data_IF_730963903630
#
_entry.id   IF_730963903630
#
_cell.length_a   1.000
_cell.length_b   1.000
_cell.length_c   1.000
_cell.angle_alpha   90.00
_cell.angle_beta   90.00
_cell.angle_gamma   90.00
#
_symmetry.space_group_name_H-M   'P 1'
#
loop_
_entity.id
_entity.type
_entity.pdbx_description
1 polymer ?
#
# COMPACT_ATOMS: atom_id res chain seq x y z
N UNK A 1 -13.93 14.91 63.41
CA UNK A 1 -14.98 15.18 62.27
C UNK A 1 -16.26 15.30 62.81
N UNK A 2 -17.10 16.29 62.49
CA UNK A 2 -18.37 16.77 62.91
C UNK A 2 -19.13 16.12 61.66
N UNK A 3 -19.95 15.71 61.87
CA UNK A 3 -21.12 15.13 61.20
C UNK A 3 -22.13 15.53 61.21
N UNK A 4 -22.88 15.99 60.06
CA UNK A 4 -23.92 16.84 60.24
C UNK A 4 -24.94 16.27 58.55
N UNK A 5 -26.04 16.58 58.93
CA UNK A 5 -27.44 16.00 57.96
C UNK A 5 -27.86 17.35 57.83
N UNK A 6 -28.90 17.74 57.01
CA UNK A 6 -29.31 18.68 56.15
C UNK A 6 -30.79 18.20 56.77
N UNK A 7 -31.52 18.33 57.55
CA UNK A 7 -32.86 18.96 57.55
C UNK A 7 -33.74 19.65 57.24
N UNK A 8 -34.75 20.29 56.56
CA UNK A 8 -35.44 21.43 56.33
C UNK A 8 -34.30 22.54 56.05
N UNK A 9 -33.17 22.53 55.16
CA UNK A 9 -32.34 22.95 55.00
C UNK A 9 -30.75 23.58 55.77
N UNK A 10 -31.30 22.90 57.49
CA UNK A 10 -30.58 23.20 58.46
C UNK A 10 -29.83 22.10 58.48
N UNK A 11 -28.40 22.73 58.76
CA UNK A 11 -27.70 21.26 59.27
C UNK A 11 -27.88 21.34 60.75
N UNK A 12 -27.98 20.42 60.87
CA UNK A 12 -28.15 19.13 62.43
C UNK A 12 -27.05 18.05 62.55
N UNK A 13 -26.49 18.05 63.65
CA UNK A 13 -25.17 17.61 63.77
C UNK A 13 -25.93 16.18 64.76
N UNK A 14 -25.12 14.92 63.88
CA UNK A 14 -25.77 13.74 64.51
C UNK A 14 -24.29 12.84 64.50
N UNK A 15 -24.83 11.53 65.10
CA UNK A 15 -23.87 10.93 65.29
C UNK A 15 -23.06 10.17 64.63
N UNK A 16 -21.98 9.74 64.04
CA UNK A 16 -21.25 8.48 63.29
C UNK A 16 -22.59 7.94 62.25
N UNK A 17 -22.72 6.92 63.87
CA UNK A 17 -23.14 5.66 63.11
C UNK A 17 -25.02 6.06 62.54
N UNK A 18 -25.25 7.11 62.68
CA UNK A 18 -26.23 7.92 62.42
C UNK A 18 -26.04 8.08 60.66
N UNK A 19 -24.66 9.10 60.73
CA UNK A 19 -24.57 9.36 59.21
C UNK A 19 -24.00 8.86 58.29
N UNK A 20 -23.83 7.46 58.94
CA UNK A 20 -23.33 6.20 57.66
C UNK A 20 -24.75 5.54 57.00
N UNK A 21 -25.09 5.06 58.39
CA UNK A 21 -26.82 4.27 58.22
C UNK A 21 -27.21 5.28 57.51
N UNK A 22 -27.66 6.66 57.32
CA UNK A 22 -28.81 7.48 56.48
C UNK A 22 -28.62 7.77 55.27
N UNK A 23 -26.70 7.66 54.87
CA UNK A 23 -26.47 7.76 53.77
C UNK A 23 -26.18 6.98 52.82
N UNK A 24 -26.01 5.40 53.94
CA UNK A 24 -26.21 4.38 52.82
C UNK A 24 -24.25 3.38 52.53
N UNK A 25 -23.24 4.91 53.20
CA UNK A 25 -21.72 4.70 52.57
C UNK A 25 -21.42 4.19 53.97
N UNK A 26 -20.19 3.32 53.87
CA UNK A 26 -19.39 3.22 54.95
C UNK A 26 -18.41 3.74 55.13
N UNK A 27 -18.00 3.34 56.25
CA UNK A 27 -16.55 4.69 56.98
C UNK A 27 -15.57 4.95 56.14
N UNK A 28 -15.08 3.28 55.44
CA UNK A 28 -14.35 3.64 54.26
C UNK A 28 -13.69 4.16 52.91
N UNK A 29 -15.73 4.16 52.44
CA UNK A 29 -15.86 5.55 51.64
C UNK A 29 -15.80 6.35 51.47
N UNK A 30 -16.33 7.20 52.22
CA UNK A 30 -16.36 8.11 53.32
C UNK A 30 -15.04 8.88 53.46
N UNK A 31 -14.02 8.52 54.16
CA UNK A 31 -12.80 8.59 54.37
C UNK A 31 -11.77 8.63 53.04
N UNK A 32 -12.31 7.82 51.98
CA UNK A 32 -11.50 8.07 50.67
C UNK A 32 -11.40 8.68 49.96
N UNK A 33 -12.85 9.17 50.03
CA UNK A 33 -13.63 10.46 49.28
C UNK A 33 -13.46 11.99 49.85
N UNK A 34 -12.95 12.01 51.36
CA UNK A 34 -12.73 13.05 52.00
C UNK A 34 -11.23 13.18 51.22
N UNK A 35 -10.62 12.12 51.54
CA UNK A 35 -8.85 12.00 51.17
C UNK A 35 -8.82 12.51 49.65
N UNK A 36 -9.80 11.99 48.78
CA UNK A 36 -9.51 12.24 47.25
C UNK A 36 -10.34 13.92 46.77
N UNK A 37 -10.58 14.40 47.76
CA UNK A 37 -11.25 16.07 47.62
C UNK A 37 -10.07 16.66 47.31
N UNK A 38 -10.40 17.69 46.78
CA UNK A 38 -8.94 18.57 46.43
C UNK A 38 -9.72 20.08 46.43
N UNK A 39 -9.17 21.00 46.71
CA UNK A 39 -9.06 22.22 47.58
C UNK A 39 -10.50 22.97 46.77
N UNK A 40 -10.26 23.02 45.26
CA UNK A 40 -11.93 23.25 44.96
C UNK A 40 -13.33 22.85 45.35
N UNK A 41 -13.12 21.56 45.98
CA UNK A 41 -14.35 20.85 46.18
C UNK A 41 -14.45 19.63 45.44
N UNK A 42 -13.78 19.57 44.12
CA UNK A 42 -13.81 18.67 43.04
C UNK A 42 -13.30 17.09 43.61
N UNK A 43 -13.73 16.12 43.17
CA UNK A 43 -12.72 14.97 43.88
C UNK A 43 -11.69 14.68 42.41
N UNK A 44 -10.38 14.23 42.84
CA UNK A 44 -9.54 13.79 42.33
C UNK A 44 -9.69 12.57 40.85
N UNK A 45 -9.36 13.09 40.07
CA UNK A 45 -9.41 12.11 39.01
C UNK A 45 -9.06 10.45 39.11
N UNK A 46 -10.11 10.00 38.20
CA UNK A 46 -9.44 8.63 38.35
C UNK A 46 -8.48 8.10 37.80
N UNK A 47 -7.09 7.69 38.88
CA UNK A 47 -6.10 7.17 38.25
C UNK A 47 -6.08 5.59 37.59
N UNK A 48 -7.09 4.50 38.09
CA UNK A 48 -6.79 3.20 37.64
C UNK A 48 -6.76 2.88 36.41
N UNK A 49 -5.29 2.23 36.44
CA UNK A 49 -5.10 1.38 34.94
C UNK A 49 -4.22 2.82 34.57
N UNK A 50 -3.36 1.88 33.43
CA UNK A 50 -2.27 2.60 33.13
C UNK A 50 -1.13 1.88 33.17
N UNK A 51 -0.04 1.41 32.26
CA UNK A 51 1.40 1.11 31.91
C UNK A 51 2.22 2.47 33.00
N UNK A 52 3.07 1.60 34.41
CA UNK A 52 4.12 2.64 35.39
C UNK A 52 4.75 3.34 33.91
N UNK A 53 5.13 4.09 34.31
CA UNK A 53 6.07 5.46 33.67
C UNK A 53 7.24 4.15 33.26
N UNK A 54 8.28 3.44 34.12
CA UNK A 54 9.26 2.26 33.70
C UNK A 54 8.72 1.74 32.51
N UNK A 55 7.48 0.93 32.42
CA UNK A 55 7.06 -0.07 31.35
C UNK A 55 6.70 1.37 29.96
N UNK A 56 6.60 2.03 30.16
CA UNK A 56 6.40 2.87 28.89
C UNK A 56 7.79 3.71 28.50
N UNK A 57 8.84 3.57 29.14
CA UNK A 57 10.00 3.85 28.78
C UNK A 57 10.61 2.59 28.15
N UNK A 58 10.58 1.98 28.62
CA UNK A 58 10.89 0.46 28.19
C UNK A 58 10.20 -0.03 26.67
N UNK A 59 8.94 0.50 26.26
CA UNK A 59 8.22 0.10 25.24
C UNK A 59 8.62 1.21 23.91
N UNK A 60 9.40 2.47 24.18
CA UNK A 60 9.66 3.31 23.46
C UNK A 60 10.78 3.20 22.95
N UNK A 61 12.12 2.69 24.04
CA UNK A 61 13.14 2.06 23.56
C UNK A 61 12.86 0.71 22.79
N UNK A 62 12.35 0.02 23.38
CA UNK A 62 11.76 -1.24 21.95
C UNK A 62 11.47 -0.79 21.10
N UNK A 63 10.07 0.41 20.87
CA UNK A 63 10.19 0.87 19.52
C UNK A 63 10.68 1.41 18.61
N UNK A 64 11.83 2.62 19.31
CA UNK A 64 13.15 2.87 18.58
C UNK A 64 14.01 1.82 17.88
N UNK A 65 14.23 0.91 18.71
CA UNK A 65 15.26 -0.39 18.33
C UNK A 65 14.33 -1.10 16.86
N UNK A 66 13.47 -1.26 16.64
CA UNK A 66 12.81 -1.73 15.96
C UNK A 66 12.69 -0.52 14.08
N UNK A 67 12.20 0.33 14.90
CA UNK A 67 12.51 1.78 13.36
C UNK A 67 14.01 1.54 13.40
N UNK A 68 14.74 1.45 14.39
CA UNK A 68 16.35 2.00 13.51
C UNK A 68 16.37 0.63 12.68
N UNK A 69 16.18 -0.78 13.22
CA UNK A 69 16.29 -1.95 12.23
C UNK A 69 15.56 -1.44 11.04
N UNK A 70 14.20 -1.65 11.05
CA UNK A 70 13.77 -1.49 9.54
C UNK A 70 13.91 -0.44 8.89
N UNK A 71 14.93 0.54 9.13
CA UNK A 71 14.97 1.64 8.55
C UNK A 71 16.61 1.32 8.08
N UNK A 72 17.46 0.42 8.14
CA UNK A 72 18.61 0.36 7.64
C UNK A 72 18.24 -0.49 6.39
N UNK A 73 16.87 -1.18 6.08
CA UNK A 73 16.52 -2.19 4.84
C UNK A 73 15.95 -0.91 3.61
N UNK A 74 16.94 -0.59 2.34
CA UNK A 74 16.54 0.45 1.48
C UNK A 74 14.91 0.25 0.97
N UNK A 75 14.15 1.87 0.83
CA UNK A 75 12.83 1.46 0.05
C UNK A 75 13.33 1.56 -1.22
N UNK A 76 12.12 0.87 -1.96
CA UNK A 76 12.06 0.83 -3.37
C UNK A 76 10.55 2.29 -3.89
N UNK A 77 10.90 2.80 -4.92
CA UNK A 77 10.44 4.40 -4.77
C UNK A 77 8.90 3.45 -5.93
N UNK A 78 7.93 4.03 -5.61
CA UNK A 78 6.59 3.29 -6.23
C UNK A 78 6.40 3.24 -7.53
N UNK A 79 7.65 4.19 -8.26
CA UNK A 79 6.84 3.85 -9.54
C UNK A 79 6.67 2.96 -10.63
N UNK A 80 6.94 2.01 -9.79
CA UNK A 80 6.28 0.27 -10.36
C UNK A 80 4.94 -0.33 -10.14
N UNK A 81 4.23 0.96 -8.86
CA UNK A 81 2.89 0.65 -8.31
C UNK A 81 2.20 1.85 -8.81
N UNK A 82 0.90 1.77 -9.10
CA UNK A 82 0.00 3.08 -9.71
C UNK A 82 0.26 4.03 -8.77
N UNK A 83 -0.30 5.07 -9.21
CA UNK A 83 0.15 6.30 -9.75
C UNK A 83 -0.64 7.10 -7.72
N UNK A 84 -1.69 6.03 -7.19
CA UNK A 84 -2.69 6.35 -6.21
C UNK A 84 -2.00 5.40 -5.15
N UNK A 85 -0.97 5.23 -5.10
CA UNK A 85 -0.77 4.71 -3.27
C UNK A 85 0.72 5.15 -2.94
N UNK A 86 0.47 6.13 -1.84
CA UNK A 86 1.81 6.82 -0.76
C UNK A 86 2.54 5.58 -0.09
N UNK A 87 2.25 4.66 -0.85
CA UNK A 87 3.28 2.76 0.54
C UNK A 87 4.65 3.04 -0.30
N UNK A 88 5.62 2.93 0.43
CA UNK A 88 6.86 2.51 0.33
C UNK A 88 6.80 1.01 -0.19
N UNK A 89 7.91 0.42 -0.89
CA UNK A 89 7.96 -0.43 -0.85
C UNK A 89 9.40 -1.46 -0.46
N UNK A 90 9.54 -2.36 0.04
CA UNK A 90 10.50 -3.13 0.49
C UNK A 90 10.90 -4.46 -0.64
N UNK A 91 12.44 -4.65 -0.55
CA UNK A 91 12.52 -5.31 -2.05
C UNK A 91 11.55 -6.93 -1.76
N UNK A 92 11.39 -7.69 -2.94
CA UNK A 92 10.67 -8.97 -3.18
C UNK A 92 10.92 -9.92 -2.73
N UNK A 93 12.64 -9.70 -1.58
CA UNK A 93 13.02 -11.32 -0.83
C UNK A 93 12.87 -11.01 0.18
N UNK A 94 12.95 -9.80 0.61
CA UNK A 94 12.04 -9.79 2.26
C UNK A 94 11.61 -10.30 2.77
N UNK A 95 10.97 -10.96 3.77
CA UNK A 95 9.84 -11.07 4.36
C UNK A 95 10.10 -10.91 5.70
N UNK A 96 8.15 -10.18 6.45
CA UNK A 96 8.69 -9.70 7.82
C UNK A 96 9.36 -10.95 8.36
N UNK A 97 9.21 -11.97 8.56
CA UNK A 97 9.77 -13.26 8.97
C UNK A 97 11.22 -12.92 8.93
N UNK A 98 11.83 -12.94 7.74
CA UNK A 98 13.26 -12.92 7.69
C UNK A 98 13.62 -11.76 8.27
N UNK A 99 13.13 -10.61 8.44
CA UNK A 99 13.33 -9.28 8.78
C UNK A 99 13.37 -9.06 10.20
N UNK A 100 12.68 -9.90 11.40
CA UNK A 100 12.59 -10.51 11.93
C UNK A 100 13.57 -10.93 13.17
N UNK A 101 14.33 -12.26 12.21
CA UNK A 101 14.94 -13.31 12.64
C UNK A 101 16.07 -12.15 12.43
N UNK A 102 16.41 -11.39 11.93
CA UNK A 102 17.40 -10.47 11.41
C UNK A 102 17.96 -9.50 12.73
N UNK A 103 16.85 -9.14 13.29
CA UNK A 103 16.23 -8.07 14.25
C UNK A 103 17.00 -9.14 15.40
N UNK A 104 16.75 -9.96 15.62
CA UNK A 104 17.15 -10.77 16.92
C UNK A 104 18.52 -11.02 16.45
N UNK A 105 18.87 -11.72 15.79
CA UNK A 105 20.19 -11.72 15.67
C UNK A 105 21.40 -10.49 16.66
N UNK A 106 21.04 -9.69 15.37
CA UNK A 106 21.54 -7.79 15.92
C UNK A 106 21.46 -7.75 17.14
N UNK A 107 19.99 -7.45 17.80
CA UNK A 107 20.05 -7.63 19.65
C UNK A 107 20.75 -8.83 20.18
N UNK A 108 20.78 -9.67 19.72
CA UNK A 108 21.87 -10.39 20.61
C UNK A 108 23.32 -10.35 20.66
N UNK A 109 24.00 -10.16 19.14
CA UNK A 109 24.98 -9.23 19.28
C UNK A 109 25.23 -7.90 20.11
N UNK A 110 24.19 -7.08 20.09
CA UNK A 110 24.31 -5.94 21.33
C UNK A 110 24.25 -6.25 22.23
N UNK A 111 23.45 -7.64 23.20
CA UNK A 111 23.43 -8.34 24.29
C UNK A 111 22.21 -7.46 24.47
N UNK A 112 21.12 -7.00 24.13
CA UNK A 112 20.13 -6.46 24.15
C UNK A 112 18.82 -7.90 24.29
N UNK A 113 17.69 -7.34 24.81
CA UNK A 113 16.90 -8.10 24.88
C UNK A 113 15.93 -7.89 23.70
N UNK A 114 15.84 -8.98 22.81
CA UNK A 114 14.97 -8.46 21.87
C UNK A 114 13.18 -8.17 21.91
N UNK A 115 12.68 -7.09 21.25
CA UNK A 115 11.08 -6.86 21.42
C UNK A 115 10.42 -8.24 20.47
N UNK A 116 9.18 -8.54 21.04
CA UNK A 116 8.24 -9.53 20.81
C UNK A 116 7.89 -9.36 19.15
N UNK A 117 7.69 -10.77 18.56
CA UNK A 117 7.19 -10.56 17.67
C UNK A 117 6.02 -9.81 16.97
N UNK A 118 5.33 -9.69 18.12
CA UNK A 118 3.85 -8.81 17.79
C UNK A 118 4.11 -7.64 17.51
N UNK A 119 4.82 -6.63 18.52
CA UNK A 119 5.58 -5.16 18.38
C UNK A 119 5.89 -5.23 17.29
N UNK A 120 6.97 -5.64 16.87
CA UNK A 120 7.75 -5.94 15.62
C UNK A 120 6.53 -5.88 14.30
N UNK A 121 5.34 -6.43 14.29
CA UNK A 121 4.63 -6.55 13.14
C UNK A 121 3.39 -5.31 13.55
N UNK A 122 3.73 -4.85 14.61
CA UNK A 122 2.45 -3.48 14.62
C UNK A 122 3.32 -2.50 14.49
N UNK A 123 4.32 -2.39 14.54
CA UNK A 123 5.50 -1.11 14.03
C UNK A 123 5.46 -0.83 12.66
N UNK A 124 5.73 -2.67 12.09
CA UNK A 124 5.88 -2.59 10.36
C UNK A 124 4.72 -2.28 10.21
N UNK A 125 3.98 -2.78 10.38
CA UNK A 125 2.16 -2.22 9.64
C UNK A 125 2.04 -0.76 9.66
N UNK A 126 2.32 -0.28 11.47
CA UNK A 126 2.33 1.54 11.15
C UNK A 126 2.79 2.32 10.54
N UNK A 127 3.99 1.20 9.21
CA UNK A 127 4.72 2.63 8.60
C UNK A 127 4.48 2.31 7.10
N UNK A 128 3.44 1.41 7.39
CA UNK A 128 2.95 1.39 5.99
C UNK A 128 3.65 1.14 4.83
N UNK A 129 4.78 0.23 4.84
CA UNK A 129 5.65 -0.50 4.23
C UNK A 129 5.02 -1.74 3.92
N UNK A 130 4.89 -2.31 2.38
CA UNK A 130 4.48 -3.28 1.76
C UNK A 130 6.14 -4.20 0.97
N UNK A 131 6.13 -5.54 0.94
CA UNK A 131 6.86 -6.30 -0.08
C UNK A 131 6.16 -5.68 -1.51
N UNK A 132 7.66 -5.68 -2.10
CA UNK A 132 7.66 -5.39 -3.38
C UNK A 132 7.33 -6.88 -4.03
N UNK A 133 5.96 -6.91 -5.04
CA UNK A 133 5.53 -7.92 -5.53
C UNK A 133 5.96 -7.81 -7.48
N UNK A 134 6.91 -8.33 -8.23
CA UNK A 134 7.04 -8.66 -9.27
C UNK A 134 5.92 -8.50 -10.10
N UNK A 135 5.63 -7.32 -10.97
CA UNK A 135 4.08 -7.61 -11.81
C UNK A 135 4.69 -8.60 -12.94
N UNK A 136 3.41 -9.58 -13.89
CA UNK A 136 3.75 -10.45 -14.60
C UNK A 136 4.42 -9.92 -16.02
N UNK A 137 4.55 -8.80 -15.97
CA UNK A 137 4.89 -8.05 -17.45
C UNK A 137 5.34 -6.66 -16.96
N UNK A 138 6.76 -7.07 -16.31
CA UNK A 138 7.78 -6.42 -15.75
C UNK A 138 8.81 -6.31 -16.84
N UNK A 139 9.24 -4.70 -17.18
CA UNK A 139 10.25 -4.74 -17.97
C UNK A 139 11.85 -5.32 -17.51
N UNK A 140 12.14 -6.00 -19.13
CA UNK A 140 13.41 -6.61 -18.66
C UNK A 140 14.66 -5.66 -18.02
N UNK A 141 14.46 -4.64 -18.87
CA UNK A 141 15.67 -3.42 -18.47
C UNK A 141 15.67 -3.00 -16.54
N UNK A 142 14.30 -3.06 -16.71
CA UNK A 142 14.09 -2.36 -15.15
C UNK A 142 13.94 -3.40 -14.20
N UNK A 143 13.88 -4.96 -14.57
CA UNK A 143 14.37 -5.74 -14.04
C UNK A 143 15.81 -6.06 -13.39
N UNK A 144 16.41 -5.52 -14.61
CA UNK A 144 17.70 -6.22 -14.67
C UNK A 144 18.59 -5.06 -13.36
N UNK A 145 18.00 -3.74 -13.60
CA UNK A 145 18.34 -2.53 -12.62
C UNK A 145 17.64 -3.03 -11.44
N UNK A 146 16.52 -3.42 -10.98
CA UNK A 146 16.38 -3.96 -9.35
C UNK A 146 17.28 -4.53 -8.68
N UNK A 147 17.61 -6.35 -10.31
CA UNK A 147 18.62 -7.20 -9.36
C UNK A 147 20.09 -6.82 -9.38
N UNK A 148 20.82 -6.52 -10.08
CA UNK A 148 22.32 -6.38 -10.21
C UNK A 148 22.41 -4.79 -9.35
N UNK A 149 23.55 -4.87 -9.05
CA UNK A 149 23.85 -3.66 -7.72
C UNK A 149 24.40 -2.81 -8.57
N UNK A 150 24.12 -1.19 -8.44
CA UNK A 150 24.34 0.02 -8.65
C UNK A 150 25.86 0.71 -8.85
N UNK A 151 26.69 -1.13 -8.88
CA UNK A 151 28.12 -0.34 -9.59
C UNK A 151 28.29 -0.32 -11.08
N UNK A 152 27.73 -1.03 -11.77
CA UNK A 152 27.08 -0.78 -13.12
C UNK A 152 27.01 -0.21 -14.03
N UNK A 153 27.98 1.33 -14.44
CA UNK A 153 27.88 2.28 -14.79
C UNK A 153 26.90 2.36 -16.52
N UNK A 154 27.66 1.01 -17.20
CA UNK A 154 27.27 0.78 -18.30
C UNK A 154 25.15 0.46 -17.80
N UNK A 155 24.81 0.05 -17.09
CA UNK A 155 23.61 -0.71 -16.43
C UNK A 155 22.53 0.46 -16.30
N UNK A 156 23.82 1.45 -15.69
CA UNK A 156 23.03 2.89 -14.79
C UNK A 156 22.23 3.61 -16.37
N UNK A 157 23.36 3.42 -17.02
CA UNK A 157 23.14 4.57 -18.44
C UNK A 157 22.10 4.09 -19.34
N UNK A 158 21.91 2.47 -19.47
CA UNK A 158 21.20 2.27 -20.47
C UNK A 158 19.70 2.48 -20.07
N UNK A 159 19.58 1.90 -18.46
CA UNK A 159 18.35 2.50 -17.50
C UNK A 159 17.50 3.77 -17.61
N UNK A 160 18.57 4.69 -17.76
CA UNK A 160 18.54 6.19 -17.65
C UNK A 160 17.76 6.60 -18.80
N UNK A 161 18.63 6.38 -20.20
CA UNK A 161 18.29 6.42 -21.16
C UNK A 161 16.31 5.56 -21.38
N UNK A 162 16.22 4.58 -21.06
CA UNK A 162 14.85 3.99 -20.94
C UNK A 162 14.07 4.32 -20.58
N UNK A 163 14.73 5.48 -19.53
CA UNK A 163 13.52 5.93 -18.37
C UNK A 163 13.23 7.63 -19.24
N UNK A 164 14.08 8.17 -19.79
CA UNK A 164 13.79 9.01 -20.60
C UNK A 164 13.45 9.15 -22.01
N UNK A 165 13.35 7.58 -22.71
CA UNK A 165 12.30 7.53 -23.87
C UNK A 165 10.80 7.09 -23.50
N UNK A 166 10.78 6.60 -22.19
CA UNK A 166 9.43 5.99 -21.44
C UNK A 166 8.91 7.84 -21.12
N UNK A 167 9.41 8.77 -20.64
CA UNK A 167 8.85 9.95 -19.95
C UNK A 167 8.86 11.16 -22.01
N UNK A 168 9.21 10.63 -22.40
CA UNK A 168 9.25 11.02 -24.08
C UNK A 168 8.16 10.77 -24.57
N UNK A 169 7.87 9.48 -24.96
CA UNK A 169 6.66 8.44 -25.18
C UNK A 169 5.27 9.05 -25.36
N UNK A 170 5.33 9.39 -23.55
CA UNK A 170 4.30 9.71 -22.48
C UNK A 170 4.10 11.47 -23.29
N UNK A 171 4.94 11.79 -23.07
CA UNK A 171 4.55 13.06 -23.66
C UNK A 171 4.01 13.75 -24.65
N UNK A 172 4.33 12.44 -25.86
CA UNK A 172 4.11 12.96 -27.26
C UNK A 172 2.72 12.01 -27.61
N UNK A 173 2.27 11.02 -26.63
CA UNK A 173 1.10 10.72 -26.37
C UNK A 173 -0.08 11.74 -25.88
N UNK A 174 0.49 12.33 -25.03
CA UNK A 174 -0.45 13.41 -23.85
C UNK A 174 -0.43 14.58 -25.00
N UNK A 175 0.98 15.03 -25.66
CA UNK A 175 0.38 15.88 -26.91
C UNK A 175 -0.59 15.10 -28.11
N UNK A 176 -0.68 14.87 -28.66
CA UNK A 176 -1.37 13.73 -29.29
C UNK A 176 -2.79 13.69 -29.12
N UNK A 177 -2.78 13.25 -27.79
CA UNK A 177 -4.54 13.25 -27.38
C UNK A 177 -4.76 15.08 -27.19
N UNK A 178 -4.06 16.31 -26.87
CA UNK A 178 -4.56 17.51 -26.45
C UNK A 178 -5.03 18.08 -28.00
N UNK A 179 -4.02 17.50 -29.42
CA UNK A 179 -4.26 17.76 -30.22
C UNK A 179 -5.38 17.19 -31.50
N UNK A 180 -5.97 16.11 -30.75
CA UNK A 180 -7.26 15.20 -31.28
C UNK A 180 -7.97 16.18 -30.26
N UNK A 181 -7.80 16.59 -29.65
CA UNK A 181 -9.52 16.99 -28.30
C UNK A 181 -9.25 18.55 -29.06
N UNK A 182 -8.61 19.40 -29.69
CA UNK A 182 -8.77 20.93 -30.05
C UNK A 182 -9.68 20.68 -31.55
N UNK A 183 -8.61 19.53 -32.27
CA UNK A 183 -8.98 19.67 -34.05
C UNK A 183 -10.01 18.46 -34.12
N UNK A 184 -11.08 18.42 -34.66
CA UNK A 184 -12.14 17.28 -35.46
C UNK A 184 -11.38 16.34 -36.59
N UNK A 185 -10.33 17.39 -37.06
CA UNK A 185 -9.33 16.55 -38.31
C UNK A 185 -8.44 15.77 -37.81
N UNK A 186 -8.22 15.68 -36.61
CA UNK A 186 -7.00 15.36 -36.17
C UNK A 186 -7.13 14.23 -35.40
N UNK A 187 -6.98 12.52 -35.94
CA UNK A 187 -7.46 11.19 -34.75
C UNK A 187 -5.95 11.13 -34.52
N UNK A 188 -6.54 11.12 -32.61
CA UNK A 188 -5.53 10.43 -32.13
C UNK A 188 -5.52 8.79 -31.69
N UNK A 189 -4.37 7.85 -31.88
CA UNK A 189 -5.08 6.56 -31.77
C UNK A 189 -3.79 5.70 -31.31
N UNK A 190 -4.37 5.26 -30.07
CA UNK A 190 -3.38 4.14 -29.86
C UNK A 190 -3.57 2.78 -30.38
N UNK A 191 -2.65 1.80 -30.80
CA UNK A 191 -2.76 0.14 -30.95
C UNK A 191 -1.67 -0.81 -30.47
N UNK A 192 -1.83 -1.64 -30.44
CA UNK A 192 -0.95 -2.87 -30.27
C UNK A 192 -1.77 -4.17 -30.53
N UNK A 193 -0.77 -5.09 -30.69
CA UNK A 193 -0.80 -6.47 -31.14
C UNK A 193 -1.25 -7.73 -29.71
N UNK A 194 -2.60 -8.23 -29.47
CA UNK A 194 -2.26 -8.72 -28.09
C UNK A 194 -1.34 -10.04 -28.31
N UNK A 195 -1.40 -10.65 -26.89
CA UNK A 195 -0.78 -12.01 -27.08
C UNK A 195 -1.48 -12.74 -27.94
N UNK A 196 -1.08 -13.84 -28.69
CA UNK A 196 -1.41 -14.86 -29.33
C UNK A 196 -1.96 -15.72 -28.68
N UNK A 197 -3.39 -15.78 -29.44
CA UNK A 197 -4.94 -16.40 -28.90
C UNK A 197 -4.69 -17.89 -29.48
N UNK A 198 -4.92 -18.87 -28.36
CA UNK A 198 -4.54 -19.80 -29.07
C UNK A 198 -6.19 -21.09 -29.01
N UNK A 199 -6.88 -21.23 -29.97
CA UNK A 199 -8.49 -21.72 -29.81
C UNK A 199 -8.35 -23.17 -30.61
N UNK A 200 -9.06 -24.08 -29.86
CA UNK A 200 -9.96 -23.52 -28.91
C UNK A 200 -9.75 -23.99 -27.58
N UNK A 201 -9.94 -22.75 -26.42
CA UNK A 201 -9.53 -23.08 -25.04
C UNK A 201 -10.44 -24.18 -24.54
N UNK A 202 -9.32 -25.46 -24.04
CA UNK A 202 -10.19 -26.71 -22.99
C UNK A 202 -9.23 -26.65 -21.58
N UNK A 203 -9.84 -27.35 -20.66
CA UNK A 203 -8.94 -27.37 -19.56
C UNK A 203 -8.86 -29.15 -19.88
N UNK A 204 -9.01 -30.08 -20.84
CA UNK A 204 -9.16 -31.38 -20.99
C UNK A 204 -7.60 -31.25 -21.84
N UNK A 205 -6.63 -32.50 -20.97
CA UNK A 205 -5.03 -32.56 -20.72
C UNK A 205 -5.30 -32.99 -22.35
N UNK A 206 -5.93 -33.55 -23.43
CA UNK A 206 -6.03 -33.86 -25.06
C UNK A 206 -5.26 -32.61 -25.61
N UNK A 207 -5.84 -31.71 -24.96
CA UNK A 207 -5.74 -30.52 -26.20
C UNK A 207 -4.19 -30.05 -25.98
N UNK A 208 -3.61 -30.31 -25.08
CA UNK A 208 -1.96 -30.08 -24.83
C UNK A 208 -1.25 -30.58 -25.70
N UNK A 209 -1.34 -31.84 -26.21
CA UNK A 209 -0.72 -32.74 -27.56
C UNK A 209 -1.12 -32.46 -28.69
N UNK A 210 -2.07 -31.25 -29.08
CA UNK A 210 -2.63 -31.02 -30.16
C UNK A 210 -1.87 -29.40 -30.96
N UNK A 211 -2.02 -29.29 -31.95
CA UNK A 211 -0.93 -28.05 -32.59
C UNK A 211 -3.04 -27.47 -32.06
N UNK A 212 -2.44 -25.96 -31.79
CA UNK A 212 -3.83 -25.13 -31.68
C UNK A 212 -3.42 -24.03 -32.64
N UNK A 213 -4.17 -23.41 -33.16
CA UNK A 213 -4.33 -22.31 -34.34
C UNK A 213 -3.98 -21.24 -33.66
N UNK A 214 -3.23 -20.57 -34.00
CA UNK A 214 -2.77 -18.84 -33.66
C UNK A 214 -4.41 -18.15 -34.41
N UNK A 215 -4.84 -17.73 -33.21
CA UNK A 215 -5.38 -16.41 -33.52
C UNK A 215 -4.48 -14.86 -33.37
N UNK A 216 -4.92 -14.05 -34.18
CA UNK A 216 -4.50 -12.56 -33.80
C UNK A 216 -5.09 -11.74 -33.49
N UNK A 217 -5.29 -10.54 -32.27
CA UNK A 217 -5.56 -9.91 -32.54
C UNK A 217 -5.32 -8.30 -32.47
N UNK A 218 -4.95 -7.53 -33.52
CA UNK A 218 -4.98 -6.60 -33.42
C UNK A 218 -6.19 -5.43 -33.36
N UNK A 219 -5.63 -4.09 -32.18
CA UNK A 219 -6.48 -3.69 -31.38
C UNK A 219 -6.06 -2.15 -31.47
N UNK A 220 -6.99 -1.41 -32.42
CA UNK A 220 -7.09 0.12 -31.90
C UNK A 220 -7.72 0.97 -31.28
N UNK A 221 -7.28 1.98 -30.50
CA UNK A 221 -8.30 2.62 -29.46
C UNK A 221 -8.25 3.71 -30.48
N UNK A 222 -9.76 4.59 -30.24
CA UNK A 222 -9.87 6.43 -30.79
C UNK A 222 -9.71 6.91 -29.06
N UNK A 223 -8.41 8.05 -29.20
CA UNK A 223 -8.84 8.11 -27.90
C UNK A 223 -9.54 9.94 -27.66
N UNK A 224 -10.01 10.02 -28.67
CA UNK A 224 -11.10 10.97 -28.98
C UNK A 224 -12.47 10.38 -29.25
N UNK A 225 -12.87 9.66 -29.48
CA UNK A 225 -14.23 8.85 -29.71
C UNK A 225 -14.34 8.06 -28.53
N UNK A 226 -13.15 7.46 -27.50
CA UNK A 226 -12.93 6.42 -26.96
C UNK A 226 -13.66 5.39 -27.31
N UNK A 227 -13.63 4.86 -28.98
CA UNK A 227 -14.13 3.91 -29.46
C UNK A 227 -12.48 2.87 -29.23
N UNK A 228 -12.96 1.05 -29.40
CA UNK A 228 -11.98 0.79 -29.45
C UNK A 228 -12.56 -0.58 -31.02
N UNK A 229 -11.55 -0.41 -31.55
CA UNK A 229 -11.98 -1.83 -33.06
C UNK A 229 -10.97 -2.29 -33.00
N UNK A 230 -11.39 -4.38 -32.87
CA UNK A 230 -10.37 -4.98 -32.71
C UNK A 230 -10.61 -5.87 -34.24
N UNK A 231 -9.31 -5.87 -34.64
CA UNK A 231 -9.21 -7.20 -35.66
C UNK A 231 -8.49 -8.23 -35.66
N UNK A 232 -9.56 -9.32 -35.79
CA UNK A 232 -9.41 -10.64 -35.31
C UNK A 232 -9.06 -11.48 -36.32
N UNK A 233 -7.76 -12.11 -36.44
CA UNK A 233 -7.92 -13.21 -37.79
C UNK A 233 -7.33 -14.08 -37.24
N UNK A 234 -7.49 -15.83 -38.02
CA UNK A 234 -6.29 -16.70 -37.49
C UNK A 234 -5.42 -16.60 -38.68
N UNK A 235 -4.05 -17.91 -38.38
CA UNK A 235 -2.85 -17.88 -38.83
C UNK A 235 -2.95 -18.90 -40.39
N UNK A 236 -4.35 -19.22 -41.04
CA UNK A 236 -4.62 -19.71 -41.98
C UNK A 236 -4.79 -18.54 -43.25
N UNK A 237 -5.31 -17.28 -42.34
CA UNK A 237 -6.18 -16.19 -43.24
C UNK A 237 -4.80 -15.37 -43.73
N UNK A 238 -3.84 -15.06 -42.48
CA UNK A 238 -2.73 -14.09 -42.60
C UNK A 238 -1.39 -14.22 -41.28
N UNK A 239 -0.58 -13.85 -41.43
CA UNK A 239 0.55 -13.67 -40.75
C UNK A 239 0.06 -12.53 -39.66
N UNK A 240 1.61 -12.21 -38.94
CA UNK A 240 1.11 -10.72 -38.15
C UNK A 240 2.20 -10.13 -38.08
N UNK A 241 2.52 -9.72 -39.78
CA UNK A 241 3.86 -8.80 -40.00
C UNK A 241 3.12 -7.38 -39.61
N UNK A 242 4.34 -6.58 -40.66
CA UNK A 242 3.97 -5.63 -40.89
C UNK A 242 2.97 -4.95 -41.52
N UNK A 243 2.50 -6.15 -42.84
CA UNK A 243 1.48 -5.70 -43.88
C UNK A 243 0.40 -5.87 -43.49
N UNK A 244 0.12 -7.22 -42.81
CA UNK A 244 -1.06 -6.71 -41.84
C UNK A 244 -1.28 -5.99 -40.96
N UNK A 245 -0.62 -5.76 -40.25
CA UNK A 245 -0.48 -4.42 -39.27
C UNK A 245 -1.31 -2.93 -40.05
N UNK A 246 -0.42 -2.93 -41.17
CA UNK A 246 -0.58 -1.54 -41.80
C UNK A 246 -2.13 -1.67 -42.74
N UNK A 247 -2.47 -2.86 -43.39
CA UNK A 247 -3.91 -2.99 -43.53
C UNK A 247 -5.04 -2.60 -42.57
N UNK A 248 -4.91 -3.26 -41.25
CA UNK A 248 -5.66 -2.96 -39.99
C UNK A 248 -5.55 -1.37 -40.09
N UNK A 249 -4.51 -0.49 -39.95
CA UNK A 249 -4.69 0.75 -39.97
C UNK A 249 -4.95 1.39 -40.97
N UNK A 250 -4.92 1.05 -42.70
CA UNK A 250 -5.34 1.72 -43.31
C UNK A 250 -6.87 0.98 -43.16
N UNK A 251 -7.33 0.50 -42.89
CA UNK A 251 -8.82 0.22 -42.91
C UNK A 251 -9.68 1.35 -42.02
N UNK A 252 -8.59 1.22 -40.61
CA UNK A 252 -9.24 2.44 -39.52
C UNK A 252 -9.30 3.62 -40.36
N UNK A 253 -8.31 3.95 -41.24
CA UNK A 253 -8.15 5.15 -41.75
C UNK A 253 -9.63 5.74 -42.54
N UNK A 254 -9.55 4.72 -43.30
CA UNK A 254 -10.86 4.55 -44.25
C UNK A 254 -12.02 4.54 -43.79
N UNK A 255 -11.84 4.50 -42.52
CA UNK A 255 -13.37 4.24 -42.00
C UNK A 255 -13.70 5.51 -41.22
N UNK A 256 -12.25 5.95 -40.89
CA UNK A 256 -12.72 7.67 -40.14
C UNK A 256 -12.31 8.53 -41.35
N UNK A 257 -12.18 8.11 -42.00
CA UNK A 257 -12.67 9.30 -43.56
C UNK A 257 -13.96 9.09 -44.26
N UNK A 258 -14.20 8.40 -44.02
CA UNK A 258 -15.69 8.37 -44.47
C UNK A 258 -17.01 8.69 -43.49
N UNK A 259 -16.79 8.71 -42.41
CA UNK A 259 -18.14 9.56 -41.17
C UNK A 259 -17.38 10.99 -40.90
#
# INVERSE_FOLDING_TARGET
MIYTLAIHEQRKQVCRHMFLSTLGVTERQMRTALKKRQRDGQIAMEARGGRREAEKVEYEEKRQSILDHINKFPRMESHYCRTNTKNEFLAPELYLTTMYNMYVSEMAADKKKPASRSLYNNIFKSLGLKFFALKKDACGICLRKMKENPTDESLLTMYQKHMDEKVKVRQVKEEAKKMASENPKICGAVFDLQQVIYTPKSHHSSIFYKRRPSNYNFTIFDLQSQEGRCFLWHEGIARRGENEISTCIYKFLQEKDSG
#
